data_IF_889296054944
#
_entry.id   IF_889296054944
#
_cell.length_a   1.000
_cell.length_b   1.000
_cell.length_c   1.000
_cell.angle_alpha   90.00
_cell.angle_beta   90.00
_cell.angle_gamma   90.00
#
_symmetry.space_group_name_H-M   'P 1'
#
loop_
_entity.id
_entity.type
_entity.pdbx_description
1 polymer ?
#
# COMPACT_ATOMS: atom_id res chain seq x y z
N UNK A 1 -29.63 20.78 4.15
CA UNK A 1 -29.62 19.47 4.83
C UNK A 1 -30.39 18.49 5.07
N UNK A 2 -31.60 18.39 4.50
CA UNK A 2 -32.07 17.52 4.00
C UNK A 2 -32.07 16.32 2.61
N UNK A 3 -31.31 17.22 1.90
CA UNK A 3 -30.60 16.15 0.87
C UNK A 3 -29.66 14.72 1.30
N UNK A 4 -28.95 15.54 2.84
CA UNK A 4 -27.80 14.87 3.75
C UNK A 4 -28.97 13.59 4.36
N UNK A 5 -29.25 14.25 4.77
CA UNK A 5 -30.98 13.11 5.93
C UNK A 5 -30.74 11.88 4.89
N UNK A 6 -31.44 12.67 4.01
CA UNK A 6 -32.43 11.70 3.26
C UNK A 6 -31.29 10.46 3.26
N UNK A 7 -29.64 10.67 2.49
CA UNK A 7 -28.80 9.90 1.85
C UNK A 7 -28.11 8.60 3.11
N UNK A 8 -28.33 9.48 3.96
CA UNK A 8 -28.15 8.33 5.79
C UNK A 8 -29.23 7.51 5.52
N UNK A 9 -30.55 7.64 5.46
CA UNK A 9 -31.62 7.06 5.69
C UNK A 9 -31.75 6.08 4.64
N UNK A 10 -31.32 6.41 3.40
CA UNK A 10 -31.33 4.95 2.11
C UNK A 10 -29.82 4.18 2.29
N UNK A 11 -28.80 4.87 2.71
CA UNK A 11 -27.90 3.86 2.75
C UNK A 11 -28.10 2.80 4.03
N UNK A 12 -28.78 3.61 5.28
CA UNK A 12 -29.01 2.57 6.16
C UNK A 12 -29.95 1.97 5.96
N UNK A 13 -31.14 1.57 4.92
CA UNK A 13 -32.15 1.18 4.57
C UNK A 13 -31.72 0.26 3.44
N UNK A 14 -30.92 0.30 2.23
CA UNK A 14 -29.90 -0.61 1.44
C UNK A 14 -29.21 -1.43 2.74
N UNK A 15 -28.85 -1.17 4.11
CA UNK A 15 -28.00 -2.56 5.05
C UNK A 15 -28.56 -3.01 5.25
N UNK A 16 -29.86 -2.49 5.47
CA UNK A 16 -31.07 -3.36 6.30
C UNK A 16 -31.32 -4.31 4.94
N UNK A 17 -31.99 -3.64 3.55
CA UNK A 17 -32.32 -4.79 3.07
C UNK A 17 -31.29 -6.10 2.43
N UNK A 18 -30.23 -5.33 2.02
CA UNK A 18 -29.37 -6.80 1.51
C UNK A 18 -28.23 -7.25 2.37
N UNK A 19 -28.76 -6.77 3.59
CA UNK A 19 -26.91 -7.43 4.50
C UNK A 19 -28.35 -8.00 5.72
N UNK A 20 -28.83 -6.97 6.83
CA UNK A 20 -29.61 -7.39 7.65
C UNK A 20 -31.06 -8.02 7.37
N UNK A 21 -31.27 -9.36 7.70
CA UNK A 21 -32.52 -9.73 7.96
C UNK A 21 -33.24 -9.69 6.49
N UNK A 22 -32.61 -9.27 5.13
CA UNK A 22 -33.47 -9.59 4.11
C UNK A 22 -34.63 -8.87 4.22
N UNK A 23 -35.07 -7.82 4.81
CA UNK A 23 -36.09 -6.76 5.28
C UNK A 23 -36.69 -6.96 3.85
N UNK A 24 -37.71 -6.75 3.01
CA UNK A 24 -38.48 -6.69 2.18
C UNK A 24 -37.59 -6.99 0.63
N UNK A 25 -36.96 -7.80 0.78
CA UNK A 25 -36.27 -8.30 -0.29
C UNK A 25 -37.17 -9.12 -1.43
N UNK A 26 -38.85 -9.62 -0.80
CA UNK A 26 -39.30 -10.16 -1.99
C UNK A 26 -40.22 -9.01 -2.11
N UNK A 27 -40.43 -8.16 -2.07
CA UNK A 27 -41.02 -6.49 -2.43
C UNK A 27 -40.15 -6.04 -3.60
N UNK A 28 -38.92 -6.73 -3.77
CA UNK A 28 -37.92 -5.59 -4.87
C UNK A 28 -37.70 -6.55 -5.88
N UNK A 29 -37.55 -6.06 -7.57
CA UNK A 29 -37.78 -6.90 -8.46
C UNK A 29 -36.59 -7.94 -8.49
N UNK A 30 -36.36 -9.17 -8.87
CA UNK A 30 -35.37 -10.45 -8.48
C UNK A 30 -34.37 -9.72 -9.81
N UNK A 31 -33.47 -9.20 -9.06
CA UNK A 31 -32.39 -8.80 -10.37
C UNK A 31 -31.07 -10.10 -10.09
N UNK A 32 -30.82 -10.60 -11.12
CA UNK A 32 -29.78 -11.87 -11.31
C UNK A 32 -28.55 -11.26 -11.35
N UNK A 33 -28.47 -10.45 -11.69
CA UNK A 33 -26.59 -9.87 -12.10
C UNK A 33 -26.49 -9.09 -10.57
N UNK A 34 -25.34 -9.97 -10.21
CA UNK A 34 -24.51 -9.29 -8.94
C UNK A 34 -23.93 -8.09 -9.25
N UNK A 35 -23.12 -7.56 -10.27
CA UNK A 35 -22.89 -6.66 -10.54
C UNK A 35 -23.76 -4.93 -10.74
N UNK A 36 -24.80 -5.44 -10.90
CA UNK A 36 -25.73 -3.94 -10.93
C UNK A 36 -26.13 -4.37 -9.54
N UNK A 37 -26.09 -5.20 -8.67
CA UNK A 37 -26.47 -4.86 -7.65
C UNK A 37 -25.39 -3.60 -6.99
N UNK A 38 -24.23 -4.59 -6.77
CA UNK A 38 -23.15 -3.47 -6.37
C UNK A 38 -23.12 -2.07 -6.79
N UNK A 39 -23.32 -2.23 -8.21
CA UNK A 39 -23.26 -0.67 -8.67
C UNK A 39 -24.32 0.56 -7.90
N UNK A 40 -25.64 -0.40 -7.76
CA UNK A 40 -26.42 0.24 -7.06
C UNK A 40 -26.50 0.49 -6.04
N UNK A 41 -25.73 -0.08 -4.92
CA UNK A 41 -25.16 0.12 -3.68
C UNK A 41 -24.30 0.99 -3.92
N UNK A 42 -23.28 1.30 -4.50
CA UNK A 42 -21.99 1.92 -4.45
C UNK A 42 -22.31 3.35 -3.95
N UNK A 43 -23.39 3.93 -4.25
CA UNK A 43 -23.75 5.35 -3.34
C UNK A 43 -23.92 5.14 -2.42
N UNK A 44 -24.88 4.43 -1.44
CA UNK A 44 -24.78 4.00 -0.33
C UNK A 44 -23.86 3.34 0.76
N UNK A 45 -22.88 2.62 0.01
CA UNK A 45 -21.44 2.13 0.54
C UNK A 45 -20.41 3.66 1.12
N UNK A 46 -20.54 4.42 -0.73
CA UNK A 46 -19.93 5.73 -0.29
C UNK A 46 -19.84 6.00 0.47
N UNK A 47 -21.59 6.99 1.04
CA UNK A 47 -22.09 6.84 2.22
C UNK A 47 -21.73 6.81 3.85
N UNK A 48 -21.85 5.48 3.77
CA UNK A 48 -21.66 4.75 5.42
C UNK A 48 -20.01 5.02 5.32
N UNK A 49 -19.35 4.76 4.09
CA UNK A 49 -17.53 4.38 4.29
C UNK A 49 -17.09 6.14 4.64
N UNK A 50 -17.85 7.22 4.23
CA UNK A 50 -17.39 8.38 4.77
C UNK A 50 -17.37 8.86 6.42
N UNK A 51 -18.11 8.40 6.99
CA UNK A 51 -18.21 8.59 8.58
C UNK A 51 -17.04 7.79 9.24
N UNK A 52 -17.42 8.27 10.80
CA UNK A 52 -16.40 7.79 11.69
C UNK A 52 -16.88 7.00 12.87
N UNK A 53 -18.24 6.77 12.57
CA UNK A 53 -18.23 5.99 13.93
C UNK A 53 -18.56 4.86 13.52
N UNK A 54 -18.39 4.06 14.58
CA UNK A 54 -18.02 2.26 14.34
C UNK A 54 -19.02 1.57 13.69
N UNK A 55 -20.55 1.77 14.05
CA UNK A 55 -21.48 0.79 14.21
C UNK A 55 -21.61 1.42 12.39
N UNK A 56 -21.56 2.58 11.95
CA UNK A 56 -21.95 3.47 10.33
C UNK A 56 -20.64 2.71 9.23
N UNK A 57 -19.47 2.70 10.06
CA UNK A 57 -18.62 1.97 9.58
C UNK A 57 -19.02 0.52 8.99
N UNK A 58 -18.91 -0.27 10.08
CA UNK A 58 -19.09 -1.26 10.03
C UNK A 58 -20.56 -2.09 9.43
N UNK A 59 -21.57 -1.05 9.21
CA UNK A 59 -22.72 -1.27 7.78
C UNK A 59 -21.83 -1.45 6.87
N UNK A 60 -21.15 0.22 6.39
CA UNK A 60 -20.17 0.22 5.29
C UNK A 60 -19.71 -0.94 4.85
N UNK A 61 -18.62 -1.15 5.24
CA UNK A 61 -18.02 -2.49 5.06
C UNK A 61 -18.44 -3.80 5.00
N UNK A 62 -19.66 -4.42 5.26
CA UNK A 62 -20.63 -5.64 5.66
C UNK A 62 -21.42 -5.26 4.53
N UNK A 63 -22.17 -4.07 3.89
CA UNK A 63 -22.91 -3.85 2.98
C UNK A 63 -21.88 -4.27 2.02
N UNK A 64 -20.59 -3.28 1.68
CA UNK A 64 -19.64 -4.00 0.14
C UNK A 64 -19.09 -5.14 0.24
N UNK A 65 -18.90 -5.90 1.62
CA UNK A 65 -18.46 -7.06 1.58
C UNK A 65 -19.46 -8.32 0.64
N UNK A 66 -21.16 -7.86 1.45
CA UNK A 66 -22.07 -9.07 0.97
C UNK A 66 -21.81 -8.58 -0.99
N UNK A 67 -21.90 -7.60 -1.27
CA UNK A 67 -22.29 -7.22 -2.57
C UNK A 67 -21.08 -7.74 -3.19
N UNK A 68 -19.76 -7.54 -3.16
CA UNK A 68 -18.65 -8.52 -3.63
C UNK A 68 -18.45 -10.29 -3.40
N UNK A 69 -19.14 -10.78 -2.38
CA UNK A 69 -18.89 -11.96 -2.11
C UNK A 69 -19.61 -12.58 -3.30
N UNK A 70 -20.69 -11.87 -3.76
CA UNK A 70 -21.74 -12.64 -4.50
C UNK A 70 -20.94 -12.71 -6.20
N UNK A 71 -19.54 -11.90 -6.81
CA UNK A 71 -19.64 -11.63 -7.41
C UNK A 71 -18.32 -12.80 -7.73
N UNK A 72 -18.41 -13.41 -9.27
CA UNK A 72 -16.73 -14.19 -9.12
C UNK A 72 -15.53 -13.34 -9.71
N UNK A 73 -14.57 -14.13 -9.31
CA UNK A 73 -13.27 -13.40 -9.74
C UNK A 73 -13.12 -13.12 -11.07
N UNK A 74 -12.57 -11.65 -11.42
CA UNK A 74 -11.98 -10.85 -12.39
C UNK A 74 -13.33 -10.35 -13.32
N UNK A 75 -14.47 -11.03 -12.64
CA UNK A 75 -16.13 -10.48 -13.35
C UNK A 75 -16.46 -9.16 -13.30
N UNK A 76 -15.38 -8.06 -12.80
CA UNK A 76 -15.77 -6.45 -13.15
C UNK A 76 -14.86 -5.82 -14.03
N UNK A 77 -15.85 -5.53 -15.37
CA UNK A 77 -15.12 -4.69 -16.16
C UNK A 77 -14.26 -3.66 -15.71
N UNK A 78 -13.33 -3.25 -16.64
CA UNK A 78 -13.04 -1.76 -16.60
C UNK A 78 -14.10 -0.80 -16.51
N UNK A 79 -15.37 -0.73 -17.14
CA UNK A 79 -16.03 0.19 -17.24
C UNK A 79 -16.93 0.50 -16.15
N UNK A 80 -16.97 -0.70 -15.72
CA UNK A 80 -17.21 -0.50 -13.57
C UNK A 80 -16.25 1.17 -12.97
N UNK A 81 -15.04 0.92 -13.45
CA UNK A 81 -14.20 2.28 -12.64
C UNK A 81 -15.06 3.61 -13.64
N UNK A 82 -15.94 3.63 -14.32
CA UNK A 82 -16.21 4.99 -14.68
C UNK A 82 -17.33 5.43 -14.14
N UNK A 83 -17.75 4.74 -12.93
CA UNK A 83 -18.71 5.19 -11.57
C UNK A 83 -17.97 5.64 -11.04
N UNK A 84 -18.11 6.56 -10.15
CA UNK A 84 -16.89 7.63 -9.24
C UNK A 84 -16.84 6.81 -7.87
N UNK A 85 -17.91 5.89 -7.54
CA UNK A 85 -17.86 4.81 -6.17
C UNK A 85 -16.93 4.03 -6.59
N UNK A 86 -16.82 3.68 -7.62
CA UNK A 86 -16.19 2.16 -7.59
C UNK A 86 -14.00 2.77 -7.47
N UNK A 87 -14.01 3.98 -8.14
CA UNK A 87 -12.19 4.59 -7.70
C UNK A 87 -12.07 5.01 -6.43
N UNK A 88 -13.42 5.79 -5.83
CA UNK A 88 -13.23 6.33 -4.47
C UNK A 88 -12.92 5.17 -3.67
N UNK A 89 -14.06 4.12 -3.39
CA UNK A 89 -14.23 3.05 -2.89
C UNK A 89 -13.27 2.44 -2.14
N UNK A 90 -12.13 2.20 -2.94
CA UNK A 90 -10.91 1.76 -2.47
C UNK A 90 -9.93 2.43 -1.35
N UNK A 91 -10.32 4.40 -2.30
CA UNK A 91 -9.57 5.01 -1.06
C UNK A 91 -9.78 5.76 0.12
N UNK A 92 -11.33 5.27 0.32
CA UNK A 92 -12.18 5.33 1.73
C UNK A 92 -11.61 3.75 2.29
N UNK A 93 -11.32 3.25 1.79
CA UNK A 93 -11.18 1.96 2.21
C UNK A 93 -9.58 1.61 2.96
N UNK A 94 -8.99 2.16 2.62
CA UNK A 94 -7.42 3.15 2.69
C UNK A 94 -7.39 3.97 4.19
N UNK A 95 -8.24 5.26 3.54
CA UNK A 95 -8.23 5.94 5.11
C UNK A 95 -8.87 5.29 6.28
N UNK A 96 -9.81 4.26 6.18
CA UNK A 96 -10.28 3.48 7.36
C UNK A 96 -8.95 2.39 7.63
N UNK A 97 -8.29 1.54 6.92
CA UNK A 97 -7.14 1.09 7.27
C UNK A 97 -6.14 1.89 7.91
N UNK A 98 -6.07 3.08 7.50
CA UNK A 98 -4.83 3.86 8.48
C UNK A 98 -4.90 4.46 9.20
N UNK A 99 -6.61 5.19 9.28
CA UNK A 99 -6.76 6.06 10.17
C UNK A 99 -7.31 5.77 11.17
N UNK A 100 -8.64 4.25 11.18
CA UNK A 100 -9.40 3.98 11.88
C UNK A 100 -9.29 3.87 13.64
N UNK A 101 -9.49 4.18 14.43
CA UNK A 101 -8.93 3.86 15.70
C UNK A 101 -9.23 2.62 15.79
N UNK A 102 -10.29 1.51 15.87
CA UNK A 102 -10.91 0.21 15.73
C UNK A 102 -9.93 -0.69 15.21
N UNK A 103 -8.83 -1.37 15.25
CA UNK A 103 -8.56 -2.28 14.81
C UNK A 103 -8.74 -3.10 14.13
N UNK A 104 -9.98 -3.95 14.69
CA UNK A 104 -11.11 -5.11 13.83
C UNK A 104 -11.19 -4.26 12.57
N UNK A 105 -11.69 -2.73 12.50
CA UNK A 105 -12.16 -2.58 11.26
C UNK A 105 -11.02 -1.98 10.25
N UNK A 106 -10.07 -1.46 10.76
CA UNK A 106 -9.04 -1.52 9.51
C UNK A 106 -8.58 -3.01 9.07
N UNK A 107 -8.25 -4.11 9.95
CA UNK A 107 -8.19 -5.53 9.57
C UNK A 107 -9.19 -5.77 8.66
N UNK A 108 -10.50 -5.45 9.05
CA UNK A 108 -11.99 -5.90 8.17
C UNK A 108 -11.52 -5.43 6.63
N UNK A 109 -11.45 -3.89 6.95
CA UNK A 109 -11.23 -2.69 5.26
C UNK A 109 -9.97 -3.44 4.56
N UNK A 110 -8.93 -4.06 5.15
CA UNK A 110 -7.66 -4.39 4.01
C UNK A 110 -8.60 -5.84 3.50
N UNK A 111 -9.43 -6.61 4.59
CA UNK A 111 -9.57 -7.88 3.40
C UNK A 111 -10.51 -7.57 2.52
N UNK A 112 -11.49 -6.69 2.88
CA UNK A 112 -12.76 -6.05 1.77
C UNK A 112 -12.03 -5.55 0.47
N UNK A 113 -10.47 -4.66 0.53
CA UNK A 113 -9.96 -4.15 -0.46
C UNK A 113 -9.39 -5.53 -1.18
N UNK A 114 -8.91 -6.16 -0.55
CA UNK A 114 -8.09 -7.31 -1.30
C UNK A 114 -9.43 -7.92 -1.83
N UNK A 115 -10.30 -8.83 -1.16
CA UNK A 115 -11.29 -9.43 -2.00
C UNK A 115 -12.52 -7.97 -3.50
N UNK A 116 -12.50 -6.84 -3.49
CA UNK A 116 -12.40 -5.60 -4.01
C UNK A 116 -11.57 -5.97 -5.18
N UNK A 117 -10.39 -6.00 -4.97
CA UNK A 117 -9.21 -5.96 -6.13
C UNK A 117 -9.21 -7.23 -7.10
N UNK A 118 -9.43 -7.99 -6.06
CA UNK A 118 -9.71 -9.84 -7.30
C UNK A 118 -11.08 -9.62 -7.70
N UNK A 119 -12.19 -8.99 -7.64
CA UNK A 119 -13.07 -8.88 -8.22
C UNK A 119 -13.40 -8.21 -10.01
N UNK A 120 -12.11 -7.06 -9.85
CA UNK A 120 -11.96 -6.72 -11.43
C UNK A 120 -11.06 -7.68 -12.09
N UNK A 121 -11.08 -7.37 -13.49
CA UNK A 121 -10.33 -8.46 -14.55
C UNK A 121 -8.70 -7.39 -14.37
N UNK A 122 -7.74 -7.55 -15.61
CA UNK A 122 -6.66 -7.57 -15.36
C UNK A 122 -6.37 -5.98 -15.89
N UNK A 123 -7.19 -5.33 -16.47
CA UNK A 123 -7.33 -4.09 -16.76
C UNK A 123 -7.72 -3.20 -16.21
N UNK A 124 -8.95 -3.11 -14.86
CA UNK A 124 -9.38 -2.51 -13.66
C UNK A 124 -8.46 -3.13 -12.65
N UNK A 125 -7.85 -3.83 -12.00
CA UNK A 125 -6.80 -3.97 -11.39
C UNK A 125 -5.90 -2.98 -12.24
N UNK A 126 -5.12 -3.25 -13.05
CA UNK A 126 -3.91 -2.33 -13.66
C UNK A 126 -4.45 -0.99 -13.10
N UNK A 127 -5.41 -0.27 -13.19
CA UNK A 127 -6.20 1.00 -13.44
C UNK A 127 -6.09 1.35 -11.78
N UNK A 128 -6.59 0.45 -11.19
CA UNK A 128 -6.81 0.34 -9.76
C UNK A 128 -5.33 0.32 -8.82
N UNK A 129 -4.69 -0.30 -9.09
CA UNK A 129 -2.87 -0.39 -8.75
C UNK A 129 -2.40 0.82 -9.44
N UNK A 130 -2.12 1.61 -10.41
CA UNK A 130 -1.98 3.12 -10.74
C UNK A 130 -2.93 4.25 -9.63
N UNK A 131 -3.60 4.03 -9.28
CA UNK A 131 -4.73 4.99 -8.43
C UNK A 131 -4.05 4.32 -7.01
N UNK A 132 -4.26 3.34 -6.59
CA UNK A 132 -4.07 3.06 -5.08
C UNK A 132 -2.74 3.49 -4.73
N UNK A 133 -1.55 3.47 -5.54
CA UNK A 133 0.03 3.52 -5.65
C UNK A 133 -0.09 5.26 -5.62
N UNK A 134 -0.91 6.58 -6.42
CA UNK A 134 -0.59 7.44 -6.16
C UNK A 134 -1.28 8.47 -5.21
N UNK A 135 -2.57 7.58 -4.85
CA UNK A 135 -3.39 8.57 -3.56
C UNK A 135 -3.18 8.11 -2.28
N UNK A 136 -2.44 6.77 -1.91
CA UNK A 136 -2.56 6.35 -0.50
C UNK A 136 -1.92 6.90 0.32
N UNK A 137 -0.57 7.18 -0.11
CA UNK A 137 0.27 7.95 0.58
C UNK A 137 1.29 7.13 2.06
N UNK A 138 0.92 6.09 1.48
CA UNK A 138 1.23 4.80 3.10
C UNK A 138 1.81 4.00 2.65
N UNK A 139 3.17 3.77 3.02
CA UNK A 139 4.21 3.10 2.68
C UNK A 139 3.83 1.48 2.79
N UNK A 140 3.25 0.94 3.98
CA UNK A 140 2.44 -0.02 4.32
C UNK A 140 1.39 -0.46 3.09
N UNK A 141 0.56 0.34 2.51
CA UNK A 141 -0.67 0.04 1.60
C UNK A 141 0.27 -0.40 0.35
N UNK A 142 0.84 0.98 0.43
CA UNK A 142 1.53 0.70 -0.77
C UNK A 142 2.35 -0.86 -1.22
N UNK A 143 3.52 -0.85 -0.71
CA UNK A 143 3.79 -2.62 0.16
C UNK A 143 3.12 -3.56 -0.17
N UNK A 144 1.58 -3.67 0.08
CA UNK A 144 0.72 -4.60 -0.02
C UNK A 144 0.08 -4.22 -1.33
N UNK A 145 -0.02 -3.74 -2.27
CA UNK A 145 -0.28 -3.07 -3.84
C UNK A 145 0.98 -3.70 -4.00
N UNK A 146 1.84 -3.32 -4.43
CA UNK A 146 3.11 -3.71 -4.89
C UNK A 146 2.83 -5.49 -5.02
N UNK A 147 2.75 -5.82 -4.06
CA UNK A 147 2.40 -7.43 -3.68
C UNK A 147 1.56 -8.26 -4.45
N UNK A 148 0.18 -6.95 -4.64
CA UNK A 148 -0.51 -7.72 -5.80
C UNK A 148 -0.17 -7.46 -7.03
N UNK A 149 0.65 -6.27 -7.32
CA UNK A 149 1.19 -6.39 -8.71
C UNK A 149 2.39 -7.59 -9.08
N UNK A 150 2.98 -8.31 -8.28
CA UNK A 150 3.86 -9.31 -8.22
C UNK A 150 2.68 -10.29 -8.73
N UNK A 151 1.54 -10.48 -7.67
CA UNK A 151 1.03 -11.76 -8.13
C UNK A 151 0.07 -11.58 -9.54
N UNK A 152 -0.05 -10.52 -9.87
CA UNK A 152 -0.84 -10.78 -11.38
C UNK A 152 0.63 -10.73 -12.43
N UNK A 153 1.52 -10.33 -12.41
CA UNK A 153 2.94 -10.54 -13.06
C UNK A 153 3.05 -12.07 -13.09
N UNK A 154 2.70 -12.77 -12.03
CA UNK A 154 3.36 -14.04 -11.78
C UNK A 154 2.13 -15.06 -12.61
N UNK A 155 0.79 -14.60 -12.20
CA UNK A 155 -0.04 -15.48 -12.92
C UNK A 155 0.23 -14.85 -14.65
N UNK A 156 0.26 -13.63 -14.86
CA UNK A 156 0.49 -13.69 -16.25
C UNK A 156 1.63 -14.46 -16.84
N UNK A 157 2.97 -14.53 -16.62
CA UNK A 157 4.29 -15.37 -16.64
C UNK A 157 4.40 -16.73 -16.76
N UNK A 158 2.92 -17.39 -16.16
CA UNK A 158 2.43 -18.76 -15.98
C UNK A 158 1.44 -19.32 -17.64
N UNK A 159 0.77 -18.07 -17.78
CA UNK A 159 -0.32 -18.15 -19.34
C UNK A 159 0.47 -18.40 -20.24
N UNK A 160 -0.27 -19.39 -21.01
CA UNK A 160 0.39 -19.07 -22.47
C UNK A 160 0.02 -17.94 -23.42
N UNK A 161 -1.80 -17.25 -22.88
CA UNK A 161 -1.56 -16.04 -23.42
C UNK A 161 -1.11 -14.55 -22.98
N UNK A 162 -0.47 -13.94 -23.85
CA UNK A 162 0.46 -12.63 -23.02
C UNK A 162 -0.29 -11.74 -22.50
N UNK A 163 -0.45 -11.50 -21.30
CA UNK A 163 -0.76 -10.73 -20.37
C UNK A 163 -0.77 -9.19 -21.32
N UNK A 164 -1.74 -8.47 -21.37
CA UNK A 164 -1.40 -6.99 -22.15
C UNK A 164 -0.89 -5.81 -21.05
N UNK A 165 -0.93 -6.20 -19.93
CA UNK A 165 -1.06 -4.91 -18.54
C UNK A 165 0.22 -5.40 -17.75
N UNK A 166 0.23 -6.89 -17.20
CA UNK A 166 1.46 -7.33 -16.14
C UNK A 166 2.65 -7.88 -16.76
N UNK A 167 2.69 -7.74 -18.76
CA UNK A 167 4.25 -7.59 -19.20
C UNK A 167 4.39 -6.82 -19.92
N UNK A 168 4.97 -6.60 -20.83
CA UNK A 168 5.52 -5.69 -21.86
C UNK A 168 5.64 -3.80 -21.16
N UNK A 169 5.68 -3.22 -22.09
CA UNK A 169 5.54 -1.60 -21.66
C UNK A 169 4.48 -1.36 -20.48
N UNK A 170 3.56 -1.92 -20.42
CA UNK A 170 2.43 -1.49 -19.61
C UNK A 170 2.97 -1.53 -18.49
N UNK A 171 3.77 -2.70 -17.96
CA UNK A 171 4.30 -3.24 -17.05
C UNK A 171 5.45 -2.28 -16.83
N UNK A 172 5.98 -2.02 -17.64
CA UNK A 172 7.30 -0.52 -17.58
C UNK A 172 6.49 0.44 -16.71
N UNK A 173 5.68 0.81 -17.47
CA UNK A 173 4.65 1.84 -16.95
C UNK A 173 4.43 1.92 -15.54
N UNK A 174 4.00 0.82 -14.95
CA UNK A 174 3.85 0.31 -13.61
C UNK A 174 4.81 0.39 -12.63
N UNK A 175 6.41 -0.31 -13.33
CA UNK A 175 7.57 -0.61 -12.48
C UNK A 175 8.13 0.74 -12.22
N UNK A 176 7.93 1.93 -13.40
CA UNK A 176 8.09 3.45 -13.10
C UNK A 176 7.72 4.35 -12.01
N UNK A 177 6.31 3.40 -11.28
CA UNK A 177 5.77 4.30 -10.57
C UNK A 177 6.13 3.62 -8.84
N UNK A 178 6.69 2.01 -9.15
CA UNK A 178 7.31 1.42 -7.87
C UNK A 178 8.78 1.24 -7.63
N UNK A 179 9.32 1.55 -8.75
CA UNK A 179 10.88 1.25 -8.65
C UNK A 179 11.08 3.16 -8.13
N UNK A 180 10.88 4.15 -7.46
CA UNK A 180 10.82 5.41 -7.76
C UNK A 180 11.32 5.61 -5.98
N UNK A 181 12.22 6.99 -6.27
CA UNK A 181 12.29 7.68 -4.43
C UNK A 181 12.01 8.62 -4.50
N UNK A 182 10.88 9.82 -3.60
CA UNK A 182 10.52 10.32 -4.05
C UNK A 182 11.34 11.84 -3.69
N UNK A 183 11.97 11.86 -3.39
CA UNK A 183 13.32 12.47 -2.85
C UNK A 183 14.65 11.99 -3.44
N UNK A 184 15.02 10.84 -4.25
CA UNK A 184 16.07 10.21 -4.86
C UNK A 184 16.76 9.96 -3.63
N UNK A 185 17.95 10.13 -3.30
CA UNK A 185 18.78 9.78 -1.98
C UNK A 185 18.66 10.32 -0.92
N UNK A 186 17.62 11.38 -1.06
CA UNK A 186 17.57 12.25 0.49
C UNK A 186 16.19 11.37 0.88
N UNK A 187 15.16 10.43 0.14
CA UNK A 187 14.48 10.21 0.63
C UNK A 187 14.29 9.61 2.18
N UNK A 188 13.48 10.04 3.00
CA UNK A 188 13.40 8.82 4.21
C UNK A 188 13.00 7.57 3.99
N UNK A 189 13.95 6.71 4.18
CA UNK A 189 13.99 5.67 4.09
C UNK A 189 13.31 4.55 4.80
N UNK A 190 13.35 5.11 5.94
CA UNK A 190 12.43 4.47 7.37
C UNK A 190 11.01 4.85 7.28
N UNK A 191 10.87 5.80 7.33
CA UNK A 191 8.42 5.89 6.37
C UNK A 191 8.56 5.56 5.34
N UNK A 192 9.53 5.14 4.42
CA UNK A 192 9.25 4.31 2.97
C UNK A 192 9.60 2.74 3.03
N UNK A 193 10.29 2.33 4.50
CA UNK A 193 10.78 1.19 4.28
C UNK A 193 9.97 -0.12 3.86
N UNK A 194 8.25 -0.30 4.14
CA UNK A 194 7.75 -0.91 3.87
C UNK A 194 7.31 -0.99 2.31
N UNK A 195 7.47 0.12 1.76
CA UNK A 195 7.32 0.54 0.48
C UNK A 195 8.59 -0.18 -0.55
N UNK A 196 9.95 0.26 -0.05
CA UNK A 196 11.44 -0.20 -0.87
C UNK A 196 11.34 -1.47 -0.90
N UNK A 197 11.23 -2.06 0.63
CA UNK A 197 11.24 -3.71 0.48
C UNK A 197 10.64 -4.43 -0.27
N UNK A 198 8.85 -3.93 -0.68
CA UNK A 198 8.23 -4.00 -1.37
C UNK A 198 8.89 -4.17 -3.14
N UNK A 199 9.16 -3.41 -3.39
CA UNK A 199 9.58 -2.77 -4.31
C UNK A 199 10.80 -3.71 -4.87
N UNK A 200 11.93 -3.97 -4.19
CA UNK A 200 13.06 -4.15 -4.09
C UNK A 200 12.98 -5.92 -4.22
N UNK A 201 11.76 -6.81 -3.35
CA UNK A 201 11.82 -7.89 -3.24
C UNK A 201 10.81 -8.34 -4.86
N UNK A 202 10.15 -7.38 -5.71
CA UNK A 202 9.68 -7.29 -6.55
C UNK A 202 10.30 -7.21 -8.06
N UNK A 203 11.50 -6.71 -7.92
CA UNK A 203 12.13 -6.38 -9.08
C UNK A 203 13.59 -7.76 -8.99
N UNK A 204 13.97 -8.20 -7.50
CA UNK A 204 14.32 -9.78 -6.94
C UNK A 204 13.55 -10.59 -8.22
N UNK A 205 12.24 -10.97 -7.78
CA UNK A 205 11.48 -11.71 -8.66
C UNK A 205 11.63 -11.66 -9.86
N UNK A 206 11.71 -10.87 -10.59
CA UNK A 206 11.43 -10.58 -11.90
C UNK A 206 13.05 -11.03 -12.68
N UNK A 207 14.31 -10.57 -12.08
CA UNK A 207 15.26 -11.02 -12.65
C UNK A 207 15.33 -12.47 -12.49
N UNK A 208 14.65 -13.07 -11.58
CA UNK A 208 15.17 -14.18 -11.14
C UNK A 208 13.96 -15.33 -12.13
N UNK A 209 12.62 -14.76 -12.50
CA UNK A 209 11.30 -15.25 -12.84
C UNK A 209 11.74 -15.16 -14.86
N UNK A 210 12.12 -13.97 -15.40
CA UNK A 210 12.15 -13.05 -16.40
C UNK A 210 13.05 -13.69 -17.26
N UNK A 211 13.51 -14.94 -17.90
CA UNK A 211 14.77 -15.12 -19.23
C UNK A 211 14.80 -13.86 -19.94
N UNK A 212 16.38 -13.41 -19.53
CA UNK A 212 16.81 -12.41 -20.31
C UNK A 212 16.60 -12.61 -21.88
N UNK A 213 16.81 -13.85 -22.67
CA UNK A 213 16.23 -13.97 -23.78
C UNK A 213 15.08 -13.97 -24.41
N UNK A 214 14.06 -14.42 -23.30
CA UNK A 214 12.81 -13.90 -23.44
C UNK A 214 12.11 -12.95 -23.33
N UNK A 215 12.16 -12.25 -22.22
CA UNK A 215 12.17 -10.77 -21.86
C UNK A 215 11.10 -10.46 -21.47
N UNK A 216 9.81 -11.16 -20.95
CA UNK A 216 8.37 -10.72 -21.64
C UNK A 216 8.30 -9.48 -20.55
N UNK A 217 9.05 -9.50 -19.45
CA UNK A 217 8.43 -8.06 -19.27
C UNK A 217 9.28 -6.94 -19.48
N UNK A 218 10.05 -6.93 -20.25
CA UNK A 218 10.88 -6.04 -20.54
C UNK A 218 11.99 -5.44 -19.50
N UNK A 219 11.62 -6.01 -18.43
CA UNK A 219 12.65 -5.55 -17.60
C UNK A 219 14.16 -5.73 -17.47
N UNK A 220 14.48 -6.47 -18.84
CA UNK A 220 16.37 -6.33 -19.01
C UNK A 220 16.34 -5.43 -19.93
N UNK A 221 15.50 -4.87 -20.92
CA UNK A 221 15.86 -3.97 -21.48
C UNK A 221 15.78 -2.78 -20.89
N UNK A 222 14.47 -2.33 -19.68
CA UNK A 222 15.15 -1.02 -18.87
C UNK A 222 15.97 -0.71 -17.86
N UNK A 223 16.35 -1.97 -17.80
CA UNK A 223 17.79 -2.56 -16.36
C UNK A 223 18.31 -1.02 -16.16
N UNK A 224 19.28 -0.35 -17.53
CA UNK A 224 19.94 0.69 -16.79
C UNK A 224 19.31 2.06 -16.57
N UNK A 225 17.96 2.07 -17.05
CA UNK A 225 16.98 2.76 -16.24
C UNK A 225 16.51 2.69 -14.97
N UNK A 226 16.47 1.62 -14.47
CA UNK A 226 15.75 1.19 -13.19
C UNK A 226 17.62 1.55 -12.25
N UNK A 227 18.62 0.97 -12.52
CA UNK A 227 19.70 1.15 -12.16
C UNK A 227 20.21 2.66 -11.84
N UNK A 228 19.85 3.57 -12.88
CA UNK A 228 20.00 4.73 -12.88
C UNK A 228 19.14 5.45 -11.93
N UNK A 229 17.83 5.23 -12.03
CA UNK A 229 16.89 6.48 -11.46
C UNK A 229 16.24 5.50 -9.60
N UNK A 230 16.46 4.30 -9.68
CA UNK A 230 16.62 3.73 -8.48
C UNK A 230 17.39 2.86 -7.52
N UNK A 231 17.91 1.65 -8.35
CA UNK A 231 19.60 1.51 -7.25
C UNK A 231 20.33 2.22 -6.96
N UNK A 232 20.73 3.05 -7.99
CA UNK A 232 22.06 3.89 -7.40
C UNK A 232 21.32 5.26 -6.11
N UNK A 233 20.09 6.04 -6.55
CA UNK A 233 20.05 6.38 -5.54
C UNK A 233 19.67 5.93 -4.04
N UNK A 234 19.20 4.38 -4.31
CA UNK A 234 18.73 3.76 -3.23
C UNK A 234 20.37 3.60 -2.15
N UNK A 235 21.31 3.25 -2.98
CA UNK A 235 22.58 2.78 -2.23
C UNK A 235 23.42 4.34 -2.05
N UNK A 236 22.96 5.48 -2.34
CA UNK A 236 23.59 6.18 -1.99
C UNK A 236 22.70 6.83 -0.50
N UNK A 237 21.43 6.75 -0.35
CA UNK A 237 20.62 7.34 0.49
C UNK A 237 20.76 6.26 1.76
N UNK A 238 21.08 4.90 1.74
CA UNK A 238 21.23 3.77 2.65
C UNK A 238 22.92 4.46 3.64
N UNK A 239 23.79 4.40 2.68
CA UNK A 239 24.85 5.22 2.92
C UNK A 239 25.05 6.43 3.68
N UNK A 240 24.39 7.22 3.23
CA UNK A 240 23.88 8.81 3.92
C UNK A 240 23.09 8.39 5.29
N UNK A 241 22.11 8.05 5.29
CA UNK A 241 21.55 7.27 6.00
C UNK A 241 22.20 6.43 7.62
N UNK A 242 23.03 5.57 7.04
CA UNK A 242 23.45 4.63 8.00
C UNK A 242 24.78 5.86 8.74
N UNK A 243 25.85 6.35 7.86
CA UNK A 243 26.15 7.36 8.59
C UNK A 243 25.90 8.23 9.18
N UNK A 244 24.84 9.11 9.10
CA UNK A 244 23.91 9.78 10.11
C UNK A 244 23.93 8.95 11.40
N UNK A 245 22.92 7.81 10.96
CA UNK A 245 22.40 7.40 12.68
C UNK A 245 23.35 6.35 13.27
N UNK A 246 24.36 6.44 12.86
CA UNK A 246 26.24 5.81 13.60
C UNK A 246 26.74 7.10 13.81
N UNK A 247 26.75 8.08 13.24
CA UNK A 247 27.58 9.12 14.01
C UNK A 247 26.44 10.04 15.31
N UNK A 248 25.10 9.83 14.66
CA UNK A 248 24.44 10.09 16.72
C UNK A 248 24.21 9.52 17.39
N UNK A 249 24.36 8.10 16.86
CA UNK A 249 24.89 6.77 18.14
C UNK A 249 26.31 7.68 19.04
N UNK A 250 27.37 7.54 18.04
CA UNK A 250 28.58 7.56 18.58
C UNK A 250 28.57 8.80 20.00
N UNK A 251 27.64 10.26 19.14
CA UNK A 251 27.54 11.32 19.90
C UNK A 251 26.95 10.92 21.53
N UNK A 252 25.51 10.34 21.18
CA UNK A 252 24.88 9.97 22.31
C UNK A 252 25.77 8.97 23.36
N UNK A 253 26.92 8.32 22.88
CA UNK A 253 27.84 7.57 23.85
C UNK A 253 28.29 8.24 24.11
N UNK A 254 29.18 9.34 23.60
CA UNK A 254 30.31 10.12 24.33
C UNK A 254 29.69 10.81 24.89
N UNK A 255 28.36 11.80 25.08
CA UNK A 255 27.64 12.34 26.05
C UNK A 255 27.12 11.49 26.98
N UNK A 256 27.61 10.18 27.80
CA UNK A 256 27.44 9.27 28.91
C UNK A 256 28.85 9.93 29.72
N UNK A 257 29.77 9.88 28.84
CA UNK A 257 31.12 9.77 29.51
C UNK A 257 31.81 11.48 30.00
N UNK A 258 30.99 12.19 29.40
CA UNK A 258 31.89 13.93 29.88
C UNK A 258 31.24 14.01 31.67
N UNK A 259 32.17 14.66 32.05
CA UNK A 259 31.90 14.61 33.52
C UNK A 259 30.53 16.18 33.83
N UNK A 260 29.33 15.41 34.79
CA UNK A 260 28.74 16.47 35.14
C UNK A 260 29.13 17.42 35.23
N UNK A 261 28.65 18.66 34.67
CA UNK A 261 29.12 20.32 34.79
C UNK A 261 28.10 20.78 33.93
N UNK A 262 26.81 21.04 33.57
CA UNK A 262 26.19 21.95 33.12
C UNK A 262 25.03 22.38 34.17
N UNK A 263 25.41 23.72 34.47
CA UNK A 263 23.60 24.00 35.51
C UNK A 263 22.44 23.83 33.99
N UNK A 264 21.15 23.35 34.38
CA UNK A 264 20.19 23.47 33.86
C UNK A 264 19.80 24.37 34.24
N UNK A 265 19.21 24.98 33.46
CA UNK A 265 18.24 26.14 33.31
C UNK A 265 17.03 25.68 33.89
N UNK A 266 16.19 26.46 34.10
CA UNK A 266 14.70 25.93 34.62
C UNK A 266 13.50 26.13 33.42
N UNK A 267 14.03 26.94 32.49
CA UNK A 267 13.56 26.30 31.18
C UNK A 267 12.97 25.25 30.58
N UNK A 268 14.55 24.16 30.90
CA UNK A 268 14.74 22.95 30.55
C UNK A 268 13.47 21.61 31.23
N UNK A 269 13.11 22.29 31.84
CA UNK A 269 12.59 20.85 33.26
C UNK A 269 10.56 21.18 32.87
N UNK A 270 10.28 21.95 32.33
CA UNK A 270 9.18 22.42 31.59
C UNK A 270 8.55 21.92 30.38
N UNK A 271 9.61 22.13 29.77
CA UNK A 271 9.57 21.07 28.37
C UNK A 271 9.36 19.72 28.67
N UNK A 272 10.38 19.49 29.52
CA UNK A 272 10.41 17.66 29.92
C UNK A 272 9.75 17.07 30.76
N UNK A 273 8.74 17.85 31.69
CA UNK A 273 7.64 17.56 32.09
C UNK A 273 6.43 16.78 31.09
N UNK A 274 6.20 17.29 29.69
CA UNK A 274 5.28 16.87 29.43
C UNK A 274 5.41 15.69 28.45
N UNK A 275 6.90 15.44 28.58
CA UNK A 275 7.57 14.12 27.75
C UNK A 275 8.07 12.99 28.60
N UNK A 276 7.51 12.50 29.55
CA UNK A 276 8.49 11.72 30.34
C UNK A 276 7.70 10.17 30.07
N UNK A 277 8.33 9.66 29.50
CA UNK A 277 8.22 7.86 28.68
C UNK A 277 9.11 7.49 28.05
N UNK A 278 10.88 8.39 27.55
CA UNK A 278 11.04 7.87 26.81
C UNK A 278 12.39 7.74 27.43
N UNK A 279 13.56 7.04 27.90
CA UNK A 279 14.55 6.94 28.32
C UNK A 279 15.80 6.96 27.20
N UNK A 280 17.29 7.66 27.79
CA UNK A 280 18.27 7.57 26.63
C UNK A 280 18.33 6.11 26.15
N UNK A 281 18.13 5.31 26.68
CA UNK A 281 18.55 3.70 26.62
C UNK A 281 17.46 3.53 25.30
N UNK A 282 16.06 3.67 25.67
CA UNK A 282 14.92 3.79 24.50
C UNK A 282 15.61 4.53 23.10
N UNK A 283 15.97 5.87 23.05
CA UNK A 283 16.20 6.81 21.71
C UNK A 283 17.45 5.45 20.85
N UNK A 284 18.61 5.02 22.26
CA UNK A 284 19.56 4.28 21.39
C UNK A 284 19.44 3.33 20.51
N UNK A 285 18.37 2.69 21.22
CA UNK A 285 17.12 1.04 21.00
C UNK A 285 16.65 1.75 19.76
N UNK A 286 15.89 2.38 19.42
CA UNK A 286 15.67 3.43 17.90
C UNK A 286 16.49 2.96 17.15
N UNK A 287 17.47 4.28 17.28
CA UNK A 287 18.58 4.18 16.45
C UNK A 287 18.86 2.65 15.85
N UNK A 288 19.59 1.91 16.74
CA UNK A 288 19.59 0.82 16.28
C UNK A 288 19.12 0.02 15.54
N UNK A 289 17.46 -0.04 16.06
CA UNK A 289 16.52 -0.44 15.26
C UNK A 289 16.37 0.50 13.60
N UNK A 290 16.54 1.28 13.54
CA UNK A 290 16.81 1.83 12.11
C UNK A 290 17.99 1.20 10.93
N UNK A 291 19.46 0.92 11.66
CA UNK A 291 20.26 0.55 11.55
C UNK A 291 20.11 -0.76 10.82
N UNK A 292 19.06 -1.73 11.42
CA UNK A 292 18.69 -3.16 10.94
C UNK A 292 17.86 -2.78 10.01
N UNK A 293 17.32 -1.88 10.05
CA UNK A 293 16.05 -1.44 8.87
C UNK A 293 16.76 -1.17 7.55
N UNK A 294 18.00 -0.43 7.64
CA UNK A 294 18.67 -0.61 6.49
C UNK A 294 19.78 -1.64 5.83
N UNK A 295 20.15 -2.59 7.03
CA UNK A 295 21.02 -3.71 6.90
C UNK A 295 19.82 -4.51 5.77
N UNK A 296 18.74 -4.76 6.64
CA UNK A 296 17.64 -5.18 5.43
C UNK A 296 17.50 -5.24 4.14
N UNK A 297 17.85 -3.56 3.98
CA UNK A 297 17.08 -3.46 2.64
C UNK A 297 18.61 -3.35 2.09
N UNK A 298 20.00 -3.22 2.59
CA UNK A 298 20.97 -3.42 2.04
C UNK A 298 21.04 -4.59 1.34
N UNK A 299 21.18 -5.58 2.30
CA UNK A 299 21.03 -7.15 1.60
C UNK A 299 20.00 -7.76 0.71
N UNK A 300 19.24 -7.10 0.73
CA UNK A 300 18.15 -7.65 -0.57
C UNK A 300 18.43 -6.71 -2.22
N UNK A 301 19.50 -5.08 -1.63
CA UNK A 301 19.82 -4.46 -2.66
C UNK A 301 20.85 -5.25 -3.42
N UNK A 302 21.89 -5.39 -2.72
CA UNK A 302 22.87 -6.22 -3.25
C UNK A 302 22.50 -7.83 -3.64
N UNK A 303 21.98 -8.37 -3.29
CA UNK A 303 21.23 -9.44 -3.71
C UNK A 303 20.74 -9.34 -5.57
N UNK A 304 20.14 -8.20 -5.72
CA UNK A 304 19.25 -7.64 -6.65
C UNK A 304 20.72 -7.59 -7.54
N UNK A 305 21.71 -7.05 -7.03
CA UNK A 305 22.98 -6.39 -7.90
C UNK A 305 23.58 -7.55 -8.37
N UNK A 306 23.75 -8.42 -7.67
CA UNK A 306 24.20 -9.88 -7.74
C UNK A 306 23.69 -10.72 -9.19
N UNK A 307 21.96 -10.57 -8.90
CA UNK A 307 21.49 -11.10 -9.71
C UNK A 307 21.53 -10.36 -11.37
N UNK A 308 21.42 -9.34 -11.34
CA UNK A 308 22.21 -8.52 -12.81
C UNK A 308 23.52 -8.86 -13.09
N UNK A 309 24.35 -9.00 -12.27
CA UNK A 309 25.80 -9.39 -12.88
C UNK A 309 26.45 -10.73 -12.97
N UNK A 310 25.74 -11.41 -12.54
CA UNK A 310 25.82 -13.04 -13.06
C UNK A 310 25.05 -13.33 -14.14
N UNK A 311 24.30 -12.20 -14.62
CA UNK A 311 23.42 -12.55 -15.77
C UNK A 311 24.11 -11.92 -16.87
N UNK A 312 24.52 -10.90 -17.09
CA UNK A 312 25.58 -10.04 -18.10
C UNK A 312 26.52 -10.50 -18.60
N UNK A 313 27.08 -11.62 -17.93
CA UNK A 313 28.67 -12.67 -17.65
C UNK A 313 28.43 -14.07 -19.34
N UNK A 314 27.05 -13.78 -19.61
CA UNK A 314 27.14 -14.96 -20.46
C UNK A 314 26.91 -14.46 -21.95
#
# INVERSE_FOLDING_TARGET
MDKQQSSDALACLSYIVFVQDCFGVDCLPVVFNPSYILQCNMVHITTLLKRTEEPVLLKGLALLENCLLRLENNSLFLQYLEFEGCITTPQDLVKIMTQCPFESLRKKSLKILQLYLDKFDEEGKYILFRCLLKTSNHSGVEGHIIQNIKNQIDLSLKREEVSKFFTGLQLISLLDMVLLLPEGAETDLLQHSDRIMASLNLLRYLLIKDNEDDNKTCIWTELYKIERNFLKPLHTGLNMSRAHYEAEIKRKKENKIGPHNSKKTCSQLIAKAKMSGITKDMELQALHSALFTFDLMESVLARVEELIENKGCN
#
